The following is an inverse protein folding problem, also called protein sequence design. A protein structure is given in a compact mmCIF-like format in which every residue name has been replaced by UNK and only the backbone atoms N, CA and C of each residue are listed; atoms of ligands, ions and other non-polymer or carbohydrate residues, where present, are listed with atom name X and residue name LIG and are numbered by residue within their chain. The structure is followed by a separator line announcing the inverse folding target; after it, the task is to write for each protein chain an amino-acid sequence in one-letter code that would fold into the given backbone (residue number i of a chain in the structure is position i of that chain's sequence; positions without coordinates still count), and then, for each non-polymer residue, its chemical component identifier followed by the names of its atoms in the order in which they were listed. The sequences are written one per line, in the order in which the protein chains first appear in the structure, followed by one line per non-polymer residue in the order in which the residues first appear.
data_IF_320326124734
#
_entry.id   IF_320326124734
#
_cell.length_a   1.000
_cell.length_b   1.000
_cell.length_c   1.000
_cell.angle_alpha   90.00
_cell.angle_beta   90.00
_cell.angle_gamma   90.00
#
_symmetry.space_group_name_H-M   'P 1'
#
loop_
_entity.id
_entity.type
_entity.pdbx_description
1 polymer ?
#
# COMPACT_ATOMS: atom_id res chain seq x y z
N UNK A 1 -32.97 -67.61 51.81
CA UNK A 1 -32.70 -66.79 51.91
C UNK A 1 -30.83 -67.17 51.53
N UNK A 2 -30.64 -67.28 50.17
CA UNK A 2 -30.75 -66.42 49.32
C UNK A 2 -30.09 -64.58 49.41
N UNK A 3 -29.13 -64.67 48.34
CA UNK A 3 -28.28 -63.59 48.60
C UNK A 3 -26.78 -63.45 48.62
N UNK A 4 -25.95 -64.43 48.11
CA UNK A 4 -24.31 -64.28 48.28
C UNK A 4 -23.55 -64.63 46.82
N UNK A 5 -24.52 -64.40 45.47
CA UNK A 5 -23.63 -64.99 44.59
C UNK A 5 -23.46 -64.05 43.96
N UNK A 6 -24.16 -62.98 43.78
CA UNK A 6 -24.43 -61.89 42.29
C UNK A 6 -23.30 -61.60 42.07
N UNK A 7 -22.09 -61.37 43.07
CA UNK A 7 -20.87 -60.21 42.29
C UNK A 7 -19.67 -60.56 42.07
N UNK A 8 -19.63 -61.98 42.34
CA UNK A 8 -18.15 -62.18 41.74
C UNK A 8 -17.77 -63.31 40.37
N UNK A 9 -19.45 -63.43 39.42
CA UNK A 9 -19.31 -63.80 38.40
C UNK A 9 -19.27 -62.83 36.71
N UNK A 10 -19.76 -61.36 37.36
CA UNK A 10 -19.62 -60.64 36.53
C UNK A 10 -18.16 -59.61 36.03
N UNK A 11 -17.09 -59.82 37.42
CA UNK A 11 -16.22 -59.20 36.97
C UNK A 11 -15.11 -60.26 36.27
N UNK A 12 -15.43 -62.01 36.58
CA UNK A 12 -14.69 -62.92 35.92
C UNK A 12 -15.07 -63.00 34.13
N UNK A 13 -16.38 -62.95 34.42
CA UNK A 13 -16.80 -62.57 32.21
C UNK A 13 -16.22 -61.53 31.28
N UNK A 14 -15.61 -59.99 32.33
CA UNK A 14 -15.40 -59.57 31.29
C UNK A 14 -13.95 -59.36 31.10
N UNK A 15 -13.12 -60.11 31.71
CA UNK A 15 -12.01 -60.59 31.54
C UNK A 15 -11.24 -61.40 30.61
N UNK A 16 -12.39 -62.42 30.23
CA UNK A 16 -12.51 -63.08 29.42
C UNK A 16 -12.84 -63.03 27.92
N UNK A 17 -13.66 -61.76 28.10
CA UNK A 17 -14.14 -61.38 26.58
C UNK A 17 -12.80 -60.65 26.49
N UNK A 18 -12.29 -59.45 26.88
CA UNK A 18 -11.25 -58.99 26.72
C UNK A 18 -9.52 -59.73 26.39
N UNK A 19 -9.74 -61.23 27.17
CA UNK A 19 -8.46 -61.69 26.73
C UNK A 19 -8.48 -62.55 25.50
N UNK A 20 -9.40 -63.34 24.72
CA UNK A 20 -10.27 -63.79 23.71
C UNK A 20 -9.68 -63.51 22.34
N UNK A 21 -9.36 -62.24 22.38
CA UNK A 21 -9.63 -61.50 20.96
C UNK A 21 -8.25 -60.90 20.60
N UNK A 22 -7.18 -61.16 21.37
CA UNK A 22 -6.02 -60.92 21.13
C UNK A 22 -5.17 -62.25 20.48
N UNK A 23 -5.41 -63.20 20.08
CA UNK A 23 -4.60 -63.82 18.99
C UNK A 23 -5.64 -64.85 18.17
N UNK A 24 -6.07 -64.20 17.30
CA UNK A 24 -5.69 -64.74 15.78
C UNK A 24 -6.39 -63.90 14.68
N UNK A 25 -5.31 -62.69 14.80
CA UNK A 25 -4.59 -62.78 13.48
C UNK A 25 -3.22 -62.28 13.52
N UNK A 26 -2.66 -63.37 13.33
CA UNK A 26 -1.56 -63.25 12.44
C UNK A 26 -1.90 -63.56 11.00
N UNK A 27 -2.28 -62.38 10.26
CA UNK A 27 -2.28 -62.41 9.04
C UNK A 27 -1.09 -61.38 8.82
N UNK A 28 -0.42 -61.76 7.43
CA UNK A 28 1.04 -61.08 7.28
C UNK A 28 0.69 -59.86 7.05
N UNK A 29 0.94 -58.67 7.80
CA UNK A 29 0.80 -57.22 7.62
C UNK A 29 1.53 -56.88 6.46
N UNK A 30 1.45 -56.39 5.21
CA UNK A 30 2.57 -55.60 3.96
C UNK A 30 3.25 -54.85 5.09
N UNK A 31 4.69 -54.97 4.81
CA UNK A 31 5.89 -54.42 5.22
C UNK A 31 5.63 -53.10 5.22
N UNK A 32 5.10 -52.37 6.29
CA UNK A 32 4.94 -51.01 6.25
C UNK A 32 6.36 -50.69 5.36
N UNK A 33 6.00 -49.31 4.71
CA UNK A 33 7.37 -48.54 3.97
C UNK A 33 7.89 -48.05 5.59
N UNK A 34 9.34 -47.85 5.10
CA UNK A 34 9.97 -47.00 6.31
C UNK A 34 9.60 -45.85 6.40
N UNK A 35 9.03 -45.45 7.69
CA UNK A 35 8.47 -44.23 8.06
C UNK A 35 9.32 -43.10 7.61
N UNK A 36 10.56 -43.59 6.90
CA UNK A 36 11.39 -42.25 6.61
C UNK A 36 11.38 -41.77 5.36
N UNK A 37 10.40 -42.56 4.22
CA UNK A 37 10.30 -42.50 2.76
C UNK A 37 8.78 -41.34 2.77
N UNK A 38 7.86 -42.34 3.84
CA UNK A 38 6.63 -41.20 3.67
C UNK A 38 6.91 -39.69 4.31
N UNK A 39 7.88 -39.12 4.75
CA UNK A 39 8.32 -37.49 4.80
C UNK A 39 9.27 -37.04 4.41
N UNK A 40 9.37 -37.33 3.29
CA UNK A 40 10.35 -36.72 2.69
C UNK A 40 9.97 -36.06 1.38
N UNK A 41 8.19 -35.75 1.19
CA UNK A 41 7.62 -35.66 0.13
C UNK A 41 7.16 -34.49 -0.41
N UNK A 42 6.89 -33.40 0.90
CA UNK A 42 5.85 -32.50 0.80
C UNK A 42 7.03 -31.09 0.70
N UNK A 43 8.00 -31.09 0.73
CA UNK A 43 8.61 -29.72 0.40
C UNK A 43 9.49 -29.54 -0.62
N UNK A 44 10.04 -28.94 -1.45
CA UNK A 44 10.98 -29.28 -2.60
C UNK A 44 12.18 -27.80 -2.83
N UNK A 45 12.81 -27.80 -2.91
CA UNK A 45 13.46 -26.26 -3.86
C UNK A 45 13.86 -26.33 -5.11
N UNK A 46 13.67 -25.01 -5.49
CA UNK A 46 14.02 -24.71 -6.96
C UNK A 46 14.88 -23.76 -7.02
N UNK A 47 15.83 -23.89 -7.73
CA UNK A 47 16.82 -22.53 -8.04
C UNK A 47 16.45 -21.73 -9.08
N UNK A 48 16.48 -20.57 -9.42
CA UNK A 48 16.15 -19.73 -10.54
C UNK A 48 17.09 -18.95 -11.17
N UNK A 49 17.41 -18.83 -12.06
CA UNK A 49 18.40 -18.32 -12.96
C UNK A 49 18.95 -16.40 -12.68
N UNK A 50 18.12 -16.15 -11.78
CA UNK A 50 17.97 -14.59 -10.91
C UNK A 50 19.47 -14.45 -9.94
N UNK A 51 19.48 -13.61 -9.59
CA UNK A 51 20.59 -13.06 -8.79
C UNK A 51 20.36 -12.84 -7.89
N UNK A 52 20.45 -12.83 -6.56
CA UNK A 52 20.35 -11.91 -5.05
C UNK A 52 21.50 -10.82 -5.36
N UNK A 53 21.45 -9.70 -3.97
CA UNK A 53 22.19 -8.97 -3.59
C UNK A 53 23.71 -9.74 -3.12
N UNK A 54 23.88 -11.00 -2.76
CA UNK A 54 25.10 -11.51 -2.24
C UNK A 54 25.61 -12.59 -3.72
N UNK A 55 24.99 -12.33 -4.87
CA UNK A 55 25.65 -13.07 -5.61
C UNK A 55 25.16 -14.24 -6.14
N UNK A 56 24.50 -15.05 -4.80
CA UNK A 56 23.93 -16.51 -4.78
C UNK A 56 22.44 -16.25 -5.83
N UNK A 57 22.65 -17.28 -6.38
CA UNK A 57 20.83 -17.46 -7.19
C UNK A 57 19.80 -17.74 -6.60
N UNK A 58 18.60 -17.45 -6.81
CA UNK A 58 17.57 -17.45 -6.09
C UNK A 58 17.01 -18.54 -6.19
N UNK A 59 16.50 -18.77 -4.67
CA UNK A 59 16.22 -19.98 -4.10
C UNK A 59 14.48 -20.31 -3.53
N UNK A 60 13.74 -20.85 -4.45
CA UNK A 60 12.24 -20.89 -3.75
C UNK A 60 12.00 -22.42 -2.94
N UNK A 61 11.40 -21.97 -2.09
CA UNK A 61 11.64 -22.98 -0.98
C UNK A 61 9.50 -23.48 -1.51
N UNK A 62 8.84 -24.40 -2.04
CA UNK A 62 7.86 -24.73 -1.98
C UNK A 62 7.21 -25.82 -1.42
N UNK A 63 5.93 -25.63 -0.75
CA UNK A 63 5.00 -26.64 0.04
C UNK A 63 4.05 -27.53 -0.99
N UNK A 64 4.04 -28.77 -1.21
CA UNK A 64 3.04 -29.32 -1.89
C UNK A 64 1.50 -29.38 -1.17
N UNK A 65 1.47 -28.43 -0.38
CA UNK A 65 0.25 -28.73 0.67
C UNK A 65 -0.34 -27.06 0.76
N UNK A 66 0.74 -26.15 -0.19
CA UNK A 66 0.42 -24.75 -0.30
C UNK A 66 -0.76 -24.56 -1.35
N UNK A 67 -1.71 -24.02 -1.12
CA UNK A 67 -3.09 -23.75 -1.61
C UNK A 67 -2.89 -22.08 -2.06
N UNK A 68 -3.94 -22.19 -2.59
CA UNK A 68 -4.74 -20.35 -3.54
C UNK A 68 -5.32 -19.84 -2.33
N UNK A 69 -4.92 -18.48 -1.83
CA UNK A 69 -5.80 -18.10 -1.22
C UNK A 69 -6.56 -17.45 -1.41
N UNK A 70 -7.98 -16.54 -1.03
CA UNK A 70 -8.52 -15.66 -1.28
C UNK A 70 -8.09 -14.57 -1.14
N UNK A 71 -8.66 -13.58 -1.64
CA UNK A 71 -8.03 -12.03 -1.89
C UNK A 71 -7.97 -11.62 -0.25
N UNK A 72 -8.92 -11.92 0.83
CA UNK A 72 -8.93 -11.12 2.20
C UNK A 72 -7.79 -12.16 3.07
N UNK A 73 -7.53 -13.79 2.67
CA UNK A 73 -6.27 -14.06 3.36
C UNK A 73 -4.69 -13.70 2.83
N UNK A 74 -4.95 -13.66 1.39
CA UNK A 74 -3.77 -12.56 0.98
C UNK A 74 -3.12 -10.91 1.46
N UNK A 75 -4.16 -10.25 1.61
CA UNK A 75 -4.45 -8.89 2.14
C UNK A 75 -3.62 -9.39 3.72
N UNK A 76 -4.57 -10.02 4.84
CA UNK A 76 -4.07 -10.72 5.97
C UNK A 76 -3.22 -11.08 6.16
N UNK A 77 -2.31 -12.17 5.17
CA UNK A 77 -1.14 -12.56 4.91
C UNK A 77 0.13 -11.35 5.09
N UNK A 78 -0.26 -10.32 4.10
CA UNK A 78 1.23 -9.17 3.87
C UNK A 78 1.09 -8.58 5.11
N UNK A 79 -0.33 -8.21 5.80
CA UNK A 79 -0.54 -6.92 6.43
C UNK A 79 0.96 -7.97 7.94
N UNK A 80 0.90 -8.95 8.05
CA UNK A 80 1.50 -9.88 9.32
C UNK A 80 3.20 -10.27 8.48
N UNK A 81 3.01 -10.58 7.31
CA UNK A 81 4.80 -10.64 7.28
C UNK A 81 5.42 -9.49 6.52
N UNK A 82 7.10 -9.29 7.54
CA UNK A 82 7.55 -8.29 7.71
C UNK A 82 8.42 -8.33 6.62
N UNK A 83 8.49 -8.49 5.73
CA UNK A 83 9.09 -8.77 3.70
C UNK A 83 9.42 -7.15 3.58
N UNK A 84 8.25 -6.53 4.03
CA UNK A 84 8.56 -5.42 3.54
C UNK A 84 8.99 -3.91 4.61
N UNK A 85 9.21 -4.48 5.61
CA UNK A 85 10.33 -4.01 6.65
C UNK A 85 11.72 -3.92 6.53
N UNK A 86 12.06 -4.86 5.89
CA UNK A 86 13.13 -4.53 5.12
C UNK A 86 13.67 -3.73 4.38
N UNK A 87 14.98 -2.93 4.25
CA UNK A 87 16.03 -2.04 3.72
C UNK A 87 15.75 -2.37 2.50
N UNK A 88 15.81 -1.92 1.06
CA UNK A 88 16.41 -2.61 -0.20
C UNK A 88 18.04 -1.17 0.14
N UNK A 89 19.19 -1.75 0.10
CA UNK A 89 20.40 -2.02 -0.30
C UNK A 89 20.87 -2.44 -1.25
N UNK A 90 21.40 -1.67 -2.35
CA UNK A 90 21.94 -1.95 -3.63
C UNK A 90 23.13 -2.87 -3.29
N UNK A 91 23.56 -4.15 -3.75
CA UNK A 91 24.77 -5.08 -3.15
C UNK A 91 24.63 -5.73 -1.92
N UNK A 92 23.40 -5.66 -1.17
CA UNK A 92 23.26 -5.91 0.31
C UNK A 92 21.82 -6.59 0.69
N UNK A 93 20.58 -6.49 -0.45
CA UNK A 93 19.28 -6.76 0.05
C UNK A 93 18.53 -6.06 -1.32
N UNK A 94 18.46 -6.79 -2.39
CA UNK A 94 16.99 -6.41 -3.70
C UNK A 94 16.09 -6.63 -4.10
N UNK A 95 15.48 -6.58 -4.70
CA UNK A 95 14.07 -7.00 -5.32
C UNK A 95 14.15 -8.55 -5.50
N UNK A 96 15.55 -9.33 -5.79
CA UNK A 96 15.10 -10.79 -5.83
C UNK A 96 15.17 -11.20 -4.45
N UNK A 97 16.00 -10.75 -3.65
CA UNK A 97 16.03 -10.87 -2.16
C UNK A 97 14.19 -10.88 -1.36
N UNK A 98 13.85 -9.74 -1.75
CA UNK A 98 12.55 -9.16 -1.18
C UNK A 98 11.55 -10.21 -1.52
N UNK A 99 11.49 -10.99 -3.07
CA UNK A 99 10.70 -11.71 -3.66
C UNK A 99 10.97 -13.29 -3.35
N UNK A 100 12.34 -13.61 -3.07
CA UNK A 100 12.45 -14.53 -2.57
C UNK A 100 11.70 -15.12 -1.34
N UNK A 101 11.99 -14.00 -0.60
CA UNK A 101 11.85 -13.84 1.41
C UNK A 101 10.45 -13.87 1.32
N UNK A 102 9.37 -13.17 0.53
CA UNK A 102 7.82 -13.47 0.55
C UNK A 102 7.37 -14.89 0.17
N UNK A 103 7.82 -14.78 -1.17
CA UNK A 103 7.53 -15.94 -1.29
C UNK A 103 8.08 -17.29 -0.43
N UNK A 104 8.96 -17.42 0.24
CA UNK A 104 9.06 -18.49 1.09
C UNK A 104 8.33 -18.52 2.14
N UNK A 105 7.77 -17.47 2.70
CA UNK A 105 7.21 -16.81 4.11
C UNK A 105 5.96 -17.16 3.49
N UNK A 106 5.09 -17.04 2.35
CA UNK A 106 4.07 -17.48 1.97
C UNK A 106 3.93 -18.49 1.71
N UNK A 107 4.84 -19.31 1.91
CA UNK A 107 4.65 -21.29 1.26
C UNK A 107 5.15 -21.76 2.48
N UNK A 108 5.52 -21.49 3.46
CA UNK A 108 5.50 -21.17 5.09
C UNK A 108 4.43 -21.34 5.52
N UNK A 109 3.66 -19.91 5.41
CA UNK A 109 1.98 -20.31 6.03
C UNK A 109 1.01 -20.86 4.86
N UNK A 110 1.80 -22.04 4.51
CA UNK A 110 0.48 -22.42 3.01
C UNK A 110 -0.02 -22.02 2.13
N UNK A 111 0.43 -20.60 1.76
CA UNK A 111 0.21 -19.77 0.75
C UNK A 111 1.00 -20.18 -0.49
N UNK A 112 0.15 -20.43 -1.73
CA UNK A 112 1.32 -20.45 -3.11
C UNK A 112 1.42 -19.59 -3.77
N UNK A 113 2.37 -19.27 -3.77
CA UNK A 113 3.13 -18.18 -4.69
C UNK A 113 4.19 -18.20 -5.80
N UNK A 114 4.22 -17.18 -6.26
CA UNK A 114 5.04 -17.65 -7.89
C UNK A 114 6.16 -16.26 -7.95
N UNK A 115 7.44 -16.31 -7.75
CA UNK A 115 8.42 -15.49 -8.34
C UNK A 115 8.04 -15.33 -9.50
N UNK A 116 8.43 -13.54 -9.76
CA UNK A 116 8.44 -12.95 -11.12
C UNK A 116 9.54 -12.25 -11.09
N UNK A 117 10.29 -12.93 -12.28
CA UNK A 117 11.09 -11.57 -13.29
C UNK A 117 10.20 -10.61 -13.77
N UNK A 118 11.02 -9.22 -14.28
CA UNK A 118 10.10 -8.39 -14.88
C UNK A 118 11.04 -7.76 -15.81
N UNK A 119 10.72 -7.36 -16.52
CA UNK A 119 11.78 -6.34 -17.59
C UNK A 119 11.08 -5.31 -18.36
N UNK A 120 12.10 -4.42 -17.91
CA UNK A 120 11.38 -2.99 -18.06
C UNK A 120 12.16 -1.97 -18.97
N UNK A 121 11.42 -0.90 -19.85
CA UNK A 121 12.46 -0.08 -20.58
C UNK A 121 11.63 1.07 -19.59
N UNK A 122 12.84 1.91 -18.95
CA UNK A 122 12.89 2.72 -18.21
C UNK A 122 14.38 3.76 -18.21
N UNK A 123 14.46 5.08 -17.76
CA UNK A 123 15.78 5.45 -17.55
C UNK A 123 16.48 5.16 -16.55
N UNK A 124 15.91 4.47 -15.22
CA UNK A 124 16.15 4.34 -13.84
C UNK A 124 16.16 2.78 -13.76
N UNK A 125 15.41 1.85 -14.17
CA UNK A 125 15.50 0.78 -14.13
C UNK A 125 15.15 -0.46 -14.99
N UNK A 126 15.76 -1.59 -15.52
CA UNK A 126 15.95 -1.68 -16.45
C UNK A 126 15.11 -3.20 -16.22
N UNK A 127 14.97 -3.37 -15.17
CA UNK A 127 14.44 -5.13 -14.20
C UNK A 127 13.49 -5.24 -12.84
N UNK A 128 12.89 -5.76 -12.81
CA UNK A 128 12.68 -6.10 -11.47
C UNK A 128 12.12 -7.04 -10.96
N UNK A 129 11.70 -7.72 -9.85
CA UNK A 129 11.32 -9.03 -9.10
C UNK A 129 10.33 -8.85 -7.94
N UNK A 130 9.32 -9.18 -8.14
CA UNK A 130 8.32 -9.52 -7.31
C UNK A 130 7.45 -10.94 -7.33
N UNK A 131 6.46 -10.92 -6.80
CA UNK A 131 5.69 -12.14 -6.47
C UNK A 131 4.06 -12.22 -7.05
N UNK A 132 3.31 -13.52 -7.60
CA UNK A 132 2.28 -13.46 -8.13
C UNK A 132 1.88 -14.72 -6.88
N UNK A 133 0.07 -14.51 -6.67
CA UNK A 133 -0.46 -15.51 -6.09
C UNK A 133 -1.68 -15.12 -6.69
N UNK A 134 -2.20 -16.62 -7.20
CA UNK A 134 -3.42 -17.02 -7.54
C UNK A 134 -4.49 -17.23 -6.12
N UNK A 135 -5.02 -15.84 -6.76
CA UNK A 135 -6.40 -16.07 -5.86
C UNK A 135 -7.88 -16.20 -5.89
N UNK A 136 -8.43 -16.78 -5.29
CA UNK A 136 -9.92 -18.03 -5.50
C UNK A 136 -10.81 -17.21 -5.57
N UNK A 137 -10.87 -16.18 -5.66
CA UNK A 137 -12.18 -15.03 -6.04
C UNK A 137 -11.57 -13.90 -6.91
N UNK A 138 -10.11 -13.65 -6.74
CA UNK A 138 -9.67 -11.90 -7.49
C UNK A 138 -8.76 -12.67 -8.65
N UNK A 139 -8.52 -13.98 -8.79
CA UNK A 139 -7.61 -13.99 -9.89
C UNK A 139 -6.35 -13.77 -9.79
N UNK A 140 -5.46 -13.93 -10.09
CA UNK A 140 -4.17 -13.74 -10.63
C UNK A 140 -3.22 -11.87 -10.07
N UNK A 141 -3.20 -12.06 -8.91
CA UNK A 141 -2.71 -11.01 -7.98
C UNK A 141 -1.06 -10.82 -8.26
N UNK A 142 -0.33 -9.46 -8.65
CA UNK A 142 0.61 -9.16 -8.59
C UNK A 142 1.36 -8.58 -7.64
N UNK A 143 2.44 -8.84 -6.04
CA UNK A 143 2.39 -8.32 -5.00
C UNK A 143 3.82 -7.84 -5.12
N UNK A 144 4.19 -6.25 -4.69
CA UNK A 144 5.73 -5.81 -5.06
C UNK A 144 5.77 -5.24 -3.51
N UNK A 145 6.57 -6.20 -2.43
CA UNK A 145 6.88 -6.23 -1.25
C UNK A 145 8.22 -5.28 -1.08
N UNK A 146 8.64 -5.00 -2.43
CA UNK A 146 10.18 -4.09 -2.37
C UNK A 146 10.04 -2.80 -1.10
N UNK A 147 10.90 -3.26 -0.48
CA UNK A 147 11.09 -2.29 1.04
C UNK A 147 11.43 -0.78 0.93
N UNK A 148 11.53 0.32 2.26
CA UNK A 148 12.00 1.44 1.76
C UNK A 148 13.05 1.24 1.66
N UNK A 149 13.68 2.35 0.68
CA UNK A 149 14.89 2.49 -0.31
C UNK A 149 15.00 2.34 -1.41
N UNK A 150 14.26 1.93 -1.79
CA UNK A 150 14.13 1.60 -3.92
C UNK A 150 13.46 2.15 -3.92
N UNK A 151 11.65 2.62 -4.13
CA UNK A 151 11.46 4.05 -4.43
C UNK A 151 10.50 4.54 -2.79
N UNK A 152 10.35 6.31 -3.16
CA UNK A 152 9.69 6.47 -2.11
C UNK A 152 8.37 6.97 -2.60
N UNK A 153 7.43 6.64 -1.92
CA UNK A 153 5.99 7.33 -2.48
C UNK A 153 6.07 8.54 -2.39
N UNK A 154 5.02 9.03 -3.45
CA UNK A 154 4.67 10.64 -3.67
C UNK A 154 3.67 10.86 -2.80
N UNK A 155 4.26 11.90 -2.07
CA UNK A 155 2.37 12.69 -1.21
C UNK A 155 2.86 13.99 -2.09
N UNK A 156 1.33 14.07 -1.94
CA UNK A 156 0.98 15.98 -2.96
C UNK A 156 1.32 16.90 -1.45
N UNK A 157 2.81 17.39 -1.71
CA UNK A 157 3.47 18.22 -0.89
C UNK A 157 2.16 19.19 -0.84
N UNK A 158 1.91 19.91 0.33
CA UNK A 158 1.33 20.55 0.79
C UNK A 158 -0.16 21.43 0.21
N UNK A 159 -1.08 20.55 0.92
CA UNK A 159 -2.23 21.59 1.43
C UNK A 159 -2.11 22.12 3.04
N UNK A 160 -0.96 21.61 3.38
CA UNK A 160 -0.87 21.60 5.18
C UNK A 160 0.54 22.33 5.40
N UNK A 161 0.17 23.41 4.96
CA UNK A 161 2.12 24.68 5.16
C UNK A 161 1.12 25.72 6.42
N UNK A 162 0.57 24.61 7.80
CA UNK A 162 0.39 25.01 8.95
C UNK A 162 0.79 24.57 9.83
N UNK A 163 1.77 23.45 9.89
CA UNK A 163 2.51 23.55 11.27
C UNK A 163 4.08 22.27 10.78
N UNK A 164 5.25 23.19 10.51
CA UNK A 164 6.40 22.80 10.36
C UNK A 164 7.16 21.99 11.60
N UNK A 165 6.01 21.49 12.19
CA UNK A 165 6.74 20.42 13.40
C UNK A 165 6.05 19.32 13.35
N UNK A 166 5.17 18.76 12.94
CA UNK A 166 4.53 17.19 12.78
C UNK A 166 4.61 16.84 11.18
N UNK A 167 5.46 16.63 10.25
CA UNK A 167 5.75 15.85 9.54
C UNK A 167 6.14 14.84 9.58
N UNK A 168 4.37 13.75 9.80
CA UNK A 168 4.24 12.56 10.15
C UNK A 168 5.38 11.60 9.07
N UNK A 169 6.55 10.95 9.94
CA UNK A 169 7.22 9.53 9.42
C UNK A 169 5.58 8.71 8.83
N UNK A 170 5.39 9.10 7.51
CA UNK A 170 4.19 8.20 7.06
C UNK A 170 4.10 6.73 7.81
N UNK A 171 3.62 6.37 8.32
CA UNK A 171 3.61 4.39 8.97
C UNK A 171 3.19 4.45 7.96
N UNK A 172 3.67 4.21 6.25
CA UNK A 172 3.02 3.61 5.58
C UNK A 172 3.40 1.89 5.61
N UNK A 173 2.67 1.19 4.94
CA UNK A 173 3.66 -0.35 4.19
C UNK A 173 3.86 -0.18 2.93
N UNK A 174 5.34 -0.63 2.45
CA UNK A 174 6.07 -0.90 1.75
C UNK A 174 5.26 -1.84 0.98
N UNK A 175 4.43 -2.66 1.01
CA UNK A 175 3.59 -3.63 0.47
C UNK A 175 2.39 -2.99 -0.27
N UNK A 176 2.70 -3.40 -1.94
CA UNK A 176 1.97 -2.71 -2.77
C UNK A 176 1.38 -4.00 -3.79
N UNK A 177 0.09 -3.89 -4.36
CA UNK A 177 -0.46 -4.70 -5.36
C UNK A 177 0.08 -3.58 -6.73
N UNK A 178 0.84 -4.77 -7.73
CA UNK A 178 1.27 -4.35 -8.94
C UNK A 178 0.59 -4.32 -9.89
N UNK A 179 0.44 -3.80 -11.22
CA UNK A 179 -0.35 -4.15 -11.93
C UNK A 179 0.57 -4.03 -13.55
N UNK A 180 0.74 -5.45 -14.05
CA UNK A 180 2.07 -5.62 -14.70
C UNK A 180 0.93 -6.57 -15.74
N UNK A 181 0.77 -5.48 -17.27
CA UNK A 181 1.06 -6.02 -18.28
C UNK A 181 1.99 -5.52 -19.40
N UNK A 182 2.28 -6.52 -20.17
CA UNK A 182 3.24 -6.13 -21.31
C UNK A 182 2.76 -5.15 -22.52
N UNK A 183 2.99 -4.14 -22.56
CA UNK A 183 3.66 -3.20 -23.06
C UNK A 183 2.15 -2.68 -22.62
N UNK A 184 2.27 -1.69 -21.39
CA UNK A 184 2.03 -1.14 -20.35
C UNK A 184 3.02 -0.65 -19.41
N UNK A 185 2.61 0.49 -18.57
CA UNK A 185 3.08 0.98 -17.64
C UNK A 185 3.36 0.04 -16.26
N UNK A 186 4.42 -0.38 -15.54
CA UNK A 186 4.39 -1.07 -14.19
C UNK A 186 3.45 -0.23 -13.22
N UNK A 187 2.27 -0.47 -13.08
CA UNK A 187 1.37 0.16 -12.30
C UNK A 187 1.97 -0.16 -10.61
N UNK A 188 1.22 0.66 -9.61
CA UNK A 188 1.60 0.52 -7.98
C UNK A 188 0.53 1.23 -7.61
N UNK A 189 0.16 0.29 -6.68
CA UNK A 189 -1.44 1.27 -5.50
C UNK A 189 -0.91 0.18 -4.11
N UNK A 190 -0.63 0.91 -3.06
CA UNK A 190 -1.15 0.64 -1.60
C UNK A 190 -1.97 -0.41 -1.85
N UNK A 191 -1.66 -1.75 -0.66
CA UNK A 191 -2.83 -2.78 -0.38
C UNK A 191 -3.77 -2.27 -0.14
N UNK A 192 -4.21 -1.29 1.01
CA UNK A 192 -4.91 -0.55 1.34
C UNK A 192 -6.00 -0.03 0.07
N UNK A 193 -5.77 0.70 -0.71
CA UNK A 193 -6.11 1.12 -2.21
C UNK A 193 -6.47 0.03 -3.27
N UNK A 194 -5.96 -0.99 -3.17
CA UNK A 194 -5.87 -1.68 -4.55
C UNK A 194 -7.15 -2.72 -4.45
N UNK A 195 -8.42 -2.06 -4.76
CA UNK A 195 -10.11 -3.15 -4.50
C UNK A 195 -10.11 -3.85 -5.59
N UNK A 196 -9.40 -3.92 -6.68
CA UNK A 196 -9.61 -4.50 -7.46
C UNK A 196 -8.07 -4.42 -8.58
N UNK A 197 -7.96 -6.12 -9.61
CA UNK A 197 -6.71 -6.67 -10.01
C UNK A 197 -6.91 -6.11 -11.01
N UNK A 198 -7.74 -5.76 -11.83
CA UNK A 198 -7.59 -5.82 -13.83
C UNK A 198 -7.00 -4.31 -13.83
N UNK A 199 -6.19 -3.97 -14.88
CA UNK A 199 -5.34 -3.40 -15.15
C UNK A 199 -6.05 -1.85 -15.48
N UNK A 200 -7.52 -2.27 -15.65
CA UNK A 200 -8.55 -0.63 -15.78
C UNK A 200 -8.75 -0.06 -14.53
N UNK A 201 -8.23 -0.41 -13.02
CA UNK A 201 -8.16 0.06 -11.94
C UNK A 201 -7.30 0.78 -12.21
N UNK A 202 -6.10 0.74 -11.98
CA UNK A 202 -4.85 1.15 -11.98
C UNK A 202 -4.87 2.28 -12.97
N UNK A 203 -5.87 2.48 -14.21
CA UNK A 203 -5.53 3.39 -15.07
C UNK A 203 -6.24 4.45 -14.95
N UNK A 204 -7.44 4.15 -13.99
CA UNK A 204 -8.53 4.77 -13.57
C UNK A 204 -7.95 5.89 -12.33
N UNK A 205 -7.28 5.21 -11.80
CA UNK A 205 -6.51 5.10 -10.53
C UNK A 205 -5.45 6.28 -10.88
N UNK A 206 -4.60 6.12 -11.65
CA UNK A 206 -3.40 6.94 -12.06
C UNK A 206 -4.41 8.20 -12.86
N UNK A 207 -5.14 8.09 -13.57
CA UNK A 207 -6.27 9.19 -13.98
C UNK A 207 -6.49 9.83 -12.95
N UNK A 208 -7.15 9.72 -11.92
CA UNK A 208 -7.32 10.57 -11.02
C UNK A 208 -6.45 11.45 -10.05
N UNK A 209 -5.48 10.65 -10.17
CA UNK A 209 -3.80 11.37 -9.43
C UNK A 209 -3.48 12.62 -10.34
N UNK A 210 -3.72 12.37 -11.94
CA UNK A 210 -3.10 13.19 -12.29
C UNK A 210 -4.27 14.52 -13.07
N UNK A 211 -5.42 14.07 -12.67
CA UNK A 211 -6.26 15.44 -12.29
C UNK A 211 -6.50 16.23 -10.67
N UNK A 212 -6.17 14.89 -9.94
CA UNK A 212 -5.84 15.67 -8.76
C UNK A 212 -4.62 16.80 -8.62
N UNK A 213 -3.59 15.93 -9.22
CA UNK A 213 -2.65 17.45 -9.39
C UNK A 213 -2.68 18.18 -9.85
N UNK A 214 -2.90 18.21 -10.88
CA UNK A 214 -2.98 19.37 -11.44
C UNK A 214 -3.42 20.59 -10.72
N UNK A 215 -5.49 19.86 -10.31
CA UNK A 215 -5.77 20.98 -9.79
C UNK A 215 -5.42 21.27 -8.30
N UNK A 216 -4.56 20.55 -7.85
CA UNK A 216 -3.91 21.16 -6.63
C UNK A 216 -2.78 22.12 -6.79
N UNK A 217 -2.02 21.89 -7.87
CA UNK A 217 -0.97 22.95 -8.65
C UNK A 217 -1.88 24.19 -8.75
N UNK A 218 -3.00 23.83 -9.62
CA UNK A 218 -3.46 25.70 -9.95
C UNK A 218 -3.97 26.22 -8.44
N UNK A 219 -4.40 24.99 -7.71
CA UNK A 219 -4.87 25.74 -6.63
C UNK A 219 -3.55 26.64 -5.47
N UNK A 220 -2.87 25.97 -5.63
CA UNK A 220 -1.53 26.45 -5.06
C UNK A 220 -1.08 27.93 -5.81
N UNK A 221 -1.43 27.79 -6.69
CA UNK A 221 -0.82 29.23 -7.70
C UNK A 221 -1.50 29.90 -7.25
N UNK A 222 -3.50 29.63 -8.01
CA UNK A 222 -3.74 30.70 -7.19
C UNK A 222 -4.13 31.33 -5.18
N UNK A 223 -3.75 30.10 -5.13
CA UNK A 223 -3.35 31.03 -3.37
C UNK A 223 -2.29 31.98 -2.87
N UNK A 224 -1.12 31.67 -3.94
CA UNK A 224 0.11 32.65 -3.93
C UNK A 224 -0.52 34.13 -4.47
N UNK A 225 -1.14 34.34 -5.81
CA UNK A 225 -2.14 35.12 -6.06
C UNK A 225 -2.34 36.06 -4.51
N UNK A 226 -3.53 35.44 -5.00
CA UNK A 226 -4.56 36.07 -3.34
C UNK A 226 -3.44 36.71 -2.03
N UNK A 227 -2.38 35.72 -2.30
CA UNK A 227 -1.80 36.05 -0.63
C UNK A 227 -1.12 37.92 -1.47
N UNK A 228 -0.47 37.52 -2.43
CA UNK A 228 -0.17 38.37 -2.90
C UNK A 228 -0.68 40.15 -3.10
N UNK A 229 -1.72 39.12 -3.06
CA UNK A 229 -3.06 40.59 -3.43
C UNK A 229 -3.63 41.27 -2.22
N UNK A 230 -3.35 40.51 -1.21
CA UNK A 230 -3.78 40.70 0.27
C UNK A 230 -2.36 41.95 0.65
N UNK A 231 -1.27 41.40 0.65
CA UNK A 231 -0.27 42.14 0.59
C UNK A 231 -0.33 43.41 0.32
N UNK A 232 -0.66 43.50 -1.14
CA UNK A 232 -0.83 44.82 -2.01
C UNK A 232 -2.11 45.35 -1.64
N UNK A 233 -3.38 45.07 -0.92
CA UNK A 233 -4.05 45.86 -0.17
C UNK A 233 -3.50 46.34 1.06
N UNK A 234 -2.90 45.83 2.15
CA UNK A 234 -2.35 45.96 3.39
C UNK A 234 -1.56 47.17 3.25
N UNK A 235 -1.26 47.49 2.22
CA UNK A 235 -0.03 48.48 1.91
C UNK A 235 -0.87 49.98 1.47
N UNK A 236 -1.72 49.33 0.60
CA UNK A 236 -2.83 50.99 -0.02
C UNK A 236 -3.38 51.44 1.84
N UNK A 237 -4.50 50.42 2.32
CA UNK A 237 -5.08 50.42 3.71
C UNK A 237 -3.48 51.61 4.60
N UNK A 238 -2.53 51.15 4.53
CA UNK A 238 -1.58 51.87 5.11
C UNK A 238 -1.30 53.37 4.44
N UNK A 239 -1.44 53.18 3.39
CA UNK A 239 -1.27 55.10 2.65
C UNK A 239 -2.38 55.44 2.74
N UNK A 240 -3.48 55.14 2.85
CA UNK A 240 -4.77 55.71 3.24
C UNK A 240 -4.62 56.21 4.53
N UNK A 241 -4.47 55.50 5.88
CA UNK A 241 -3.88 55.65 7.54
C UNK A 241 -3.31 56.83 7.66
N UNK A 242 -1.91 56.31 6.82
CA UNK A 242 -0.93 57.42 7.11
C UNK A 242 -1.68 59.07 6.11
N UNK A 243 -2.55 59.28 5.07
CA UNK A 243 -3.08 60.29 4.67
C UNK A 243 -4.21 60.72 5.45
N UNK A 244 -5.09 60.08 6.15
CA UNK A 244 -5.85 60.13 6.82
C UNK A 244 -5.68 60.85 8.33
N UNK A 245 -4.22 60.22 8.71
CA UNK A 245 -3.50 61.14 10.03
C UNK A 245 -4.22 61.02 11.27
N UNK A 246 -5.17 60.11 11.86
CA UNK A 246 -6.22 59.78 12.44
C UNK A 246 -6.83 60.97 12.74
N UNK A 247 -7.48 61.97 11.67
CA UNK A 247 -8.01 62.90 11.84
C UNK A 247 -9.72 62.26 11.48
N UNK A 248 -10.00 62.56 12.15
CA UNK A 248 -12.02 62.79 12.52
C UNK A 248 -12.55 63.29 11.71
N UNK A 249 -12.23 64.45 11.28
CA UNK A 249 -13.39 65.66 10.62
C UNK A 249 -12.25 66.23 9.69
N UNK A 250 -12.67 66.40 8.45
CA UNK A 250 -11.87 66.85 7.11
C UNK A 250 -12.74 68.41 6.62
N UNK A 251 -12.37 69.31 6.65
CA UNK A 251 -13.13 70.56 6.35
C UNK A 251 -12.66 70.91 5.15
N UNK A 252 -11.48 70.62 4.07
CA UNK A 252 -11.04 70.84 3.04
C UNK A 252 -12.10 69.99 2.02
N UNK A 253 -12.92 70.27 1.18
CA UNK A 253 -14.07 69.42 0.66
C UNK A 253 -13.16 68.59 -0.75
N UNK A 254 -11.80 68.89 -1.21
CA UNK A 254 -11.39 68.40 -2.04
C UNK A 254 -10.46 67.41 -1.41
N UNK A 255 -9.83 67.22 -0.65
CA UNK A 255 -9.44 66.67 0.46
C UNK A 255 -10.59 65.24 0.82
N UNK A 256 -11.44 65.97 1.57
CA UNK A 256 -12.50 65.07 1.99
C UNK A 256 -12.63 64.20 0.55
N UNK A 257 -13.28 64.17 -0.26
CA UNK A 257 -13.91 64.00 -1.86
C UNK A 257 -12.73 62.53 -1.52
N UNK A 258 -11.33 63.27 -2.32
CA UNK A 258 -10.24 62.31 -2.33
C UNK A 258 -10.13 61.07 -1.42
N UNK A 259 -10.32 61.40 0.00
CA UNK A 259 -10.34 60.60 1.34
C UNK A 259 -11.17 59.36 1.16
N UNK A 260 -12.55 59.76 0.53
CA UNK A 260 -13.55 59.34 0.91
C UNK A 260 -13.86 57.76 -0.05
N UNK A 261 -12.80 58.85 -1.82
CA UNK A 261 -12.52 58.22 -2.78
C UNK A 261 -11.77 56.77 -2.51
N UNK A 262 -10.82 56.98 -1.73
CA UNK A 262 -9.87 55.87 -1.36
C UNK A 262 -10.44 54.95 -0.74
N UNK A 263 -11.18 55.62 0.15
CA UNK A 263 -12.36 54.45 1.47
C UNK A 263 -13.10 53.45 0.93
N UNK A 264 -13.60 54.34 -0.18
CA UNK A 264 -14.47 53.47 -0.55
C UNK A 264 -14.41 52.19 -1.96
N UNK A 265 -12.92 52.51 -2.68
CA UNK A 265 -12.07 51.53 -3.09
C UNK A 265 -11.44 50.67 -2.24
N UNK A 266 -10.92 50.43 -1.30
CA UNK A 266 -10.75 49.97 -0.46
C UNK A 266 -11.48 48.64 0.09
N UNK A 267 -12.75 49.69 0.56
CA UNK A 267 -13.88 48.52 1.13
C UNK A 267 -14.60 47.60 0.07
N UNK A 268 -14.65 47.89 -1.11
CA UNK A 268 -14.83 47.09 -2.34
C UNK A 268 -14.06 46.31 -2.67
N UNK A 269 -12.68 46.23 -2.91
CA UNK A 269 -11.47 45.59 -2.75
C UNK A 269 -11.65 44.37 -1.90
N UNK A 270 -11.45 45.01 -0.08
CA UNK A 270 -11.85 44.31 1.02
C UNK A 270 -12.68 43.03 0.44
N UNK A 271 -14.03 43.77 0.50
CA UNK A 271 -15.33 42.63 0.13
C UNK A 271 -14.82 41.53 -1.09
N UNK A 272 -14.17 42.29 -2.37
CA UNK A 272 -13.30 41.31 -3.28
C UNK A 272 -12.79 40.05 -3.02
N UNK A 273 -11.44 40.25 -2.35
CA UNK A 273 -10.66 39.50 -1.36
C UNK A 273 -11.54 38.60 -0.35
N UNK A 274 -12.21 39.11 0.09
CA UNK A 274 -13.10 38.05 1.44
C UNK A 274 -14.06 37.33 0.56
N UNK A 275 -14.26 37.35 -0.65
CA UNK A 275 -15.30 36.64 -1.36
C UNK A 275 -14.40 35.58 -2.52
N UNK A 276 -13.18 36.07 -2.55
CA UNK A 276 -12.08 35.49 -3.42
C UNK A 276 -11.48 34.14 -2.28
N UNK A 277 -11.50 34.40 -1.22
CA UNK A 277 -10.76 33.76 0.15
C UNK A 277 -11.62 32.68 0.13
N UNK A 278 -12.97 32.72 0.44
CA UNK A 278 -14.18 31.58 0.57
C UNK A 278 -14.36 31.09 -0.50
N UNK A 279 -13.60 31.36 -2.05
CA UNK A 279 -14.22 30.34 -2.73
C UNK A 279 -12.62 29.69 -2.73
N UNK A 280 -11.50 30.07 -2.42
CA UNK A 280 -10.45 29.27 -2.75
C UNK A 280 -10.09 28.10 -1.85
N UNK A 281 -11.10 28.82 -0.13
CA UNK A 281 -11.49 27.58 1.12
C UNK A 281 -12.30 26.63 0.73
N UNK A 282 -13.35 27.04 0.14
CA UNK A 282 -14.03 25.85 -0.46
C UNK A 282 -13.61 25.00 -1.61
N UNK A 283 -12.21 25.65 -2.36
CA UNK A 283 -11.95 24.75 -3.19
C UNK A 283 -10.65 23.67 -2.62
N UNK A 284 -10.09 24.47 -1.62
CA UNK A 284 -9.41 23.32 -0.89
C UNK A 284 -10.14 22.29 -0.05
N UNK A 285 -11.55 22.32 0.24
CA UNK A 285 -12.17 21.46 1.22
C UNK A 285 -12.71 20.39 0.00
N UNK A 286 -12.70 21.15 -1.23
CA UNK A 286 -13.05 19.83 -2.39
C UNK A 286 -11.48 18.64 -3.01
N UNK A 287 -10.36 19.46 -2.54
CA UNK A 287 -9.37 18.91 -3.00
C UNK A 287 -8.87 17.76 -1.85
N UNK A 288 -8.98 18.39 -0.83
CA UNK A 288 -9.00 17.53 0.34
C UNK A 288 -9.71 16.30 0.83
N UNK A 289 -10.95 16.64 0.30
CA UNK A 289 -11.85 15.09 0.27
C UNK A 289 -11.61 14.26 -0.98
N UNK A 290 -11.28 14.87 -2.46
CA UNK A 290 -10.82 13.79 -3.52
C UNK A 290 -8.92 13.38 -2.68
N UNK A 291 -8.68 13.67 -1.83
CA UNK A 291 -7.77 13.32 -1.39
C UNK A 291 -7.78 11.92 -0.53
N UNK A 292 -8.43 12.63 0.10
CA UNK A 292 -8.59 11.41 1.13
C UNK A 292 -9.33 9.92 0.41
N UNK A 293 -10.11 10.19 -0.25
CA UNK A 293 -10.42 9.07 -1.36
C UNK A 293 -9.28 8.57 -2.35
N UNK A 294 -8.34 9.17 -2.56
CA UNK A 294 -7.01 9.03 -2.94
C UNK A 294 -5.95 7.69 -2.76
N UNK A 295 -6.11 8.48 -0.97
CA UNK A 295 -4.80 7.98 0.00
C UNK A 295 -3.73 9.00 0.09
N UNK A 296 -3.34 9.55 0.97
CA UNK A 296 -1.50 10.23 1.19
C UNK A 296 -0.59 10.41 0.30
N UNK A 297 -0.36 9.34 -0.35
CA UNK A 297 0.55 9.29 -1.17
C UNK A 297 0.27 8.17 -2.15
N UNK A 298 0.89 8.25 -3.26
CA UNK A 298 0.84 7.11 -4.58
C UNK A 298 2.44 6.58 -4.80
N UNK A 299 1.95 5.59 -5.52
CA UNK A 299 3.89 4.99 -6.08
C UNK A 299 4.12 5.58 -7.40
N UNK A 300 5.29 6.01 -7.97
CA UNK A 300 5.50 6.53 -9.44
C UNK A 300 5.44 4.95 -10.13
N UNK A 301 5.23 4.88 -11.43
CA UNK A 301 5.62 3.64 -12.00
C UNK A 301 6.36 3.16 -12.65
N UNK A 302 7.67 1.92 -12.27
CA UNK A 302 8.51 1.70 -12.25
C UNK A 302 9.47 1.67 -14.13
N UNK A 303 8.17 2.01 -15.15
CA UNK A 303 8.49 1.53 -16.19
C UNK A 303 7.66 0.80 -17.63
N UNK A 304 7.76 0.70 -18.95
CA UNK A 304 7.08 0.08 -19.36
C UNK A 304 7.49 -1.45 -19.51
N UNK A 305 6.44 -2.65 -18.80
CA UNK A 305 6.54 -3.60 -18.92
C UNK A 305 7.22 -3.98 -20.45
N UNK A 306 8.11 -5.56 -20.49
CA UNK A 306 8.10 -5.44 -21.80
C UNK A 306 8.42 -7.08 -21.90
N UNK A 307 8.50 -7.33 -20.71
CA UNK A 307 8.51 -9.08 -20.33
C UNK A 307 8.21 -9.55 -19.06
N UNK A 308 7.36 -10.66 -18.84
CA UNK A 308 7.19 -11.29 -17.53
C UNK A 308 7.30 -12.42 -17.42
N UNK A 309 8.23 -13.25 -17.25
CA UNK A 309 8.72 -14.37 -16.59
C UNK A 309 8.23 -14.93 -15.41
N UNK A 310 7.44 -15.89 -15.17
CA UNK A 310 6.51 -16.54 -14.12
C UNK A 310 6.95 -17.90 -13.36
N UNK A 311 7.88 -18.29 -12.25
CA UNK A 311 8.04 -19.01 -11.62
C UNK A 311 7.44 -19.56 -10.52
N UNK A 312 6.68 -20.71 -10.24
CA UNK A 312 6.02 -21.24 -9.48
C UNK A 312 7.36 -22.46 -9.17
#
# INVERSE_FOLDING_TARGET
MKLLTGFLIVTLLILLVLGYSATHYAETLPELPDPVEYFRSDVYSKKLPYTKAAGSRVRLVNYKNATDPTWDELIAFLASDDTDEQLYIDGTFVCADFAEMLHNNAEIAGIKTAFIGVQLVSDEVEGHALNAINTTDKGLVYVDCTGEGFQHPVSPDQIVKHSSKDCHHFNYSCDKIAYVVEGKEYGLISIDGATSWGYWFYEDYAAKWDVHNRELELHNKEVKDYNEAIAAHAKEVSAYEAAAGGRTCIRDTEEYERLNNMYNALKAKEKDLAQEGDELDAKRERLMERQSDLGWYCWKPLGVVTNVELNW
#
